data_IF_342995237657
#
_entry.id   IF_342995237657
#
_cell.length_a   1.000
_cell.length_b   1.000
_cell.length_c   1.000
_cell.angle_alpha   90.00
_cell.angle_beta   90.00
_cell.angle_gamma   90.00
#
_symmetry.space_group_name_H-M   'P 1'
#
loop_
_entity.id
_entity.type
_entity.pdbx_description
1 polymer ?
#
# COMPACT_ATOMS: atom_id res chain seq x y z
N UNK A 1 -17.81 -7.55 10.16
CA UNK A 1 -17.46 -5.91 10.80
C UNK A 1 -18.01 -4.93 9.80
N UNK A 2 -18.47 -3.82 9.87
CA UNK A 2 -19.34 -3.15 8.83
C UNK A 2 -18.37 -1.61 8.95
N UNK A 3 -17.81 -1.49 7.73
CA UNK A 3 -17.27 -0.18 8.11
C UNK A 3 -17.62 0.95 7.77
N UNK A 4 -17.31 2.03 8.61
CA UNK A 4 -17.94 3.60 8.74
C UNK A 4 -17.57 4.42 7.73
N UNK A 5 -18.18 5.61 7.37
CA UNK A 5 -17.28 6.18 6.98
C UNK A 5 -16.17 6.83 6.75
N UNK A 6 -16.04 6.73 8.63
CA UNK A 6 -15.01 7.35 9.12
C UNK A 6 -13.93 6.09 8.48
N UNK A 7 -13.92 5.03 8.91
CA UNK A 7 -12.72 3.99 8.43
C UNK A 7 -12.38 3.85 6.63
N UNK A 8 -13.75 4.26 6.03
CA UNK A 8 -13.00 4.09 4.60
C UNK A 8 -12.47 5.78 4.91
N UNK A 9 -12.32 6.79 5.33
CA UNK A 9 -11.46 7.89 5.23
C UNK A 9 -9.74 7.59 5.85
N UNK A 10 -9.89 6.74 7.14
CA UNK A 10 -8.72 6.13 7.14
C UNK A 10 -7.74 5.20 6.12
N UNK A 11 -8.21 4.32 5.73
CA UNK A 11 -8.15 3.63 4.51
C UNK A 11 -7.66 4.45 3.06
N UNK A 12 -8.44 5.34 3.21
CA UNK A 12 -8.30 6.00 1.71
C UNK A 12 -6.77 6.96 1.85
N UNK A 13 -7.10 7.40 3.35
CA UNK A 13 -5.81 8.16 3.52
C UNK A 13 -4.48 7.13 3.13
N UNK A 14 -4.77 6.30 3.72
CA UNK A 14 -3.39 5.65 3.91
C UNK A 14 -3.20 4.96 2.22
N UNK A 15 -3.81 4.63 1.56
CA UNK A 15 -3.86 4.12 0.35
C UNK A 15 -3.53 4.90 -0.58
N UNK A 16 -3.72 6.58 -0.46
CA UNK A 16 -3.14 7.28 -1.24
C UNK A 16 -1.31 7.80 -0.76
N UNK A 17 -1.09 7.59 -0.16
CA UNK A 17 0.55 6.93 0.80
C UNK A 17 1.14 6.40 -0.33
N UNK A 18 0.73 5.35 -0.75
CA UNK A 18 0.95 4.15 -1.38
C UNK A 18 1.61 4.52 -3.08
N UNK A 19 0.36 5.41 -3.50
CA UNK A 19 -0.18 5.87 -5.32
C UNK A 19 1.59 5.87 -5.36
N UNK A 20 2.44 5.53 -6.63
CA UNK A 20 3.56 5.76 -7.53
C UNK A 20 3.38 7.33 -7.65
N UNK A 21 4.40 7.91 -7.67
CA UNK A 21 4.49 9.27 -8.44
C UNK A 21 4.44 9.13 -10.43
N UNK A 22 4.20 7.89 -10.63
CA UNK A 22 4.28 7.49 -12.24
C UNK A 22 3.21 6.59 -12.12
N UNK A 23 2.20 6.39 -13.26
CA UNK A 23 1.39 5.34 -12.90
C UNK A 23 1.74 4.45 -13.88
N UNK A 24 2.48 3.50 -13.77
CA UNK A 24 2.92 2.32 -14.24
C UNK A 24 1.76 1.45 -14.39
N UNK A 25 1.44 0.78 -15.45
CA UNK A 25 0.40 0.56 -16.38
C UNK A 25 0.38 -1.53 -15.70
N UNK A 26 0.83 -1.79 -14.84
CA UNK A 26 1.53 -3.05 -13.97
C UNK A 26 1.40 -3.11 -12.84
N UNK A 27 1.18 -2.10 -11.94
CA UNK A 27 0.94 -2.22 -10.23
C UNK A 27 -0.11 -2.65 -9.95
N UNK A 28 -1.27 -3.04 -10.15
CA UNK A 28 -2.33 -3.53 -9.83
C UNK A 28 -2.37 -4.39 -8.47
N UNK A 29 -1.53 -5.35 -9.05
CA UNK A 29 -1.34 -6.62 -7.88
C UNK A 29 -0.83 -6.13 -6.79
N UNK A 30 0.40 -5.41 -6.72
CA UNK A 30 1.05 -4.57 -5.65
C UNK A 30 -0.11 -4.18 -4.51
N UNK A 31 -0.79 -2.89 -5.60
CA UNK A 31 -1.81 -2.51 -5.21
C UNK A 31 -2.35 -2.70 -3.98
N UNK A 32 -3.07 -3.93 -5.25
CA UNK A 32 -4.43 -4.87 -3.76
C UNK A 32 -3.39 -5.47 -2.53
N UNK A 33 -2.09 -6.05 -3.12
CA UNK A 33 -1.21 -6.47 -1.98
C UNK A 33 -1.17 -5.23 -0.84
N UNK A 34 -0.40 -4.19 -0.90
CA UNK A 34 -1.06 -2.95 -0.21
C UNK A 34 -2.02 -2.56 0.48
N UNK A 35 -2.96 -2.47 0.02
CA UNK A 35 -4.65 -2.49 0.28
C UNK A 35 -4.85 -3.85 1.16
N UNK A 36 -4.20 -4.99 1.29
CA UNK A 36 -5.09 -6.29 1.75
C UNK A 36 -4.18 -6.04 3.02
N UNK A 37 -2.46 -5.53 3.23
CA UNK A 37 -2.21 -5.23 4.19
C UNK A 37 -2.46 -3.76 5.02
N UNK A 38 -2.72 -2.90 4.43
CA UNK A 38 -3.89 -1.72 5.14
C UNK A 38 -4.73 -2.25 6.18
N UNK A 39 -6.05 -3.10 5.58
CA UNK A 39 -7.10 -3.47 5.79
C UNK A 39 -6.64 -4.11 7.33
N UNK A 40 -5.79 -5.33 6.90
CA UNK A 40 -5.28 -6.39 8.15
C UNK A 40 -4.68 -5.20 9.47
N UNK A 41 -3.60 -4.54 9.03
CA UNK A 41 -3.35 -3.35 10.14
C UNK A 41 -4.50 -3.11 10.66
N UNK A 42 -5.28 -1.92 10.11
CA UNK A 42 -6.18 -1.51 10.59
C UNK A 42 -7.43 -2.61 11.46
N UNK A 43 -7.93 -3.52 10.68
CA UNK A 43 -8.54 -4.94 11.40
C UNK A 43 -7.88 -5.26 12.95
N UNK A 44 -6.60 -5.10 12.67
CA UNK A 44 -5.45 -5.28 14.10
C UNK A 44 -5.39 -4.02 15.33
N UNK A 45 -6.32 -3.01 15.14
CA UNK A 45 -6.36 -1.57 15.78
C UNK A 45 -5.59 -0.95 15.53
N UNK A 46 -4.72 -0.63 14.16
CA UNK A 46 -3.92 0.38 13.85
C UNK A 46 -5.22 1.21 13.07
N UNK A 47 -5.63 1.98 13.88
CA UNK A 47 -6.64 3.18 13.63
C UNK A 47 -5.84 4.62 13.25
N UNK A 48 -4.53 4.48 13.27
CA UNK A 48 -4.00 6.13 13.12
C UNK A 48 -3.58 6.43 11.70
N UNK A 49 -4.02 6.99 10.99
CA UNK A 49 -3.60 7.59 9.61
C UNK A 49 -2.75 7.37 9.34
N UNK A 50 -1.96 8.42 9.93
CA UNK A 50 -0.37 8.48 9.28
C UNK A 50 0.25 7.61 9.58
N UNK A 51 0.54 6.43 10.76
CA UNK A 51 1.05 5.05 11.00
C UNK A 51 0.20 4.37 9.96
N UNK A 52 -0.65 4.42 9.18
CA UNK A 52 -1.24 3.31 8.17
C UNK A 52 -0.26 3.89 6.93
N UNK A 53 -0.40 5.23 6.66
CA UNK A 53 0.14 5.97 5.16
C UNK A 53 1.71 5.89 5.43
N UNK A 54 2.23 5.69 6.63
CA UNK A 54 3.56 5.60 6.91
C UNK A 54 3.49 3.98 6.46
N UNK A 55 3.48 2.93 7.03
CA UNK A 55 3.47 1.51 6.48
C UNK A 55 3.20 1.34 5.07
N UNK A 56 2.01 1.97 4.34
CA UNK A 56 1.76 1.24 3.24
C UNK A 56 2.57 2.83 2.19
N UNK A 57 3.07 3.50 2.43
CA UNK A 57 4.27 3.79 1.78
C UNK A 57 5.82 3.18 1.69
N UNK A 58 6.28 2.58 2.80
CA UNK A 58 7.04 1.77 3.83
C UNK A 58 7.14 0.24 2.42
N UNK A 59 5.80 -0.29 2.09
CA UNK A 59 5.56 -1.64 1.45
C UNK A 59 5.92 -1.23 -0.10
N UNK A 60 5.10 0.74 -0.07
CA UNK A 60 5.32 0.59 -2.08
C UNK A 60 6.85 1.03 -2.23
N UNK A 61 7.34 1.34 -1.12
CA UNK A 61 8.84 1.48 -1.74
C UNK A 61 9.74 0.60 -1.68
N UNK A 62 9.42 -0.61 -0.76
CA UNK A 62 10.34 -1.82 -0.71
C UNK A 62 10.03 -2.67 -2.24
N UNK A 63 9.31 -2.32 -2.85
CA UNK A 63 8.76 -3.20 -4.04
C UNK A 63 9.34 -2.41 -5.27
N UNK A 64 9.93 -1.06 -5.22
CA UNK A 64 10.87 0.38 -5.88
C UNK A 64 12.32 -0.65 -5.63
N UNK A 65 12.38 -0.68 -4.52
CA UNK A 65 13.89 -1.93 -4.33
C UNK A 65 13.65 -2.72 -4.97
N UNK A 66 12.65 -3.60 -4.58
CA UNK A 66 12.54 -5.56 -5.01
C UNK A 66 12.62 -5.23 -7.13
N UNK A 67 12.07 -4.46 -7.54
CA UNK A 67 12.01 -4.08 -9.11
C UNK A 67 13.33 -3.68 -9.49
N UNK A 68 14.19 -2.90 -8.72
CA UNK A 68 15.38 -2.17 -9.00
C UNK A 68 16.64 -3.25 -9.00
N UNK A 69 16.73 -4.54 -7.93
CA UNK A 69 17.17 -5.56 -7.79
C UNK A 69 17.13 -6.80 -8.90
N UNK A 70 16.32 -6.44 -9.70
CA UNK A 70 16.71 -7.28 -11.04
C UNK A 70 17.24 -6.95 -12.14
N UNK A 71 18.40 -6.91 -12.47
CA UNK A 71 19.24 -6.78 -13.60
C UNK A 71 19.86 -8.35 -13.70
N UNK A 72 18.75 -9.50 -14.21
CA UNK A 72 19.55 -10.58 -14.57
C UNK A 72 18.82 -11.37 -15.76
N UNK A 73 18.88 -11.71 -16.62
CA UNK A 73 18.65 -12.53 -18.00
C UNK A 73 17.52 -13.09 -17.93
N UNK A 74 16.84 -12.61 -19.28
CA UNK A 74 16.19 -13.58 -20.11
C UNK A 74 17.15 -13.90 -21.06
N UNK A 75 17.74 -14.86 -21.32
CA UNK A 75 18.40 -15.64 -22.17
C UNK A 75 17.17 -15.43 -23.87
#
# INVERSE_FOLDING_TARGET
MILTPRDFHIIDHAMRAAEPAQPAYSDDGHREAVGKAVIRLYTSGMTDPGRLAEAASTMAATRLLDRRRWPTHSA
#
